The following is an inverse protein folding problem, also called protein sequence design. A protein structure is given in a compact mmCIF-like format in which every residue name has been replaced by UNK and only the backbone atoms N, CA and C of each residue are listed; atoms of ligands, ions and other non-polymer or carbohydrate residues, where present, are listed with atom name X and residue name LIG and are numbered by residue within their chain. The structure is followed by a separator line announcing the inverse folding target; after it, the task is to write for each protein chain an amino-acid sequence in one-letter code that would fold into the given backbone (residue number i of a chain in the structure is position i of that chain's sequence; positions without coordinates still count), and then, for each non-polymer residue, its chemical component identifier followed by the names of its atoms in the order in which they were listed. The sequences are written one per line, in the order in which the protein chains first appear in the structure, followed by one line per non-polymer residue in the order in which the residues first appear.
data_IF_996644270089
#
_entry.id   IF_996644270089
#
_cell.length_a   1.000
_cell.length_b   1.000
_cell.length_c   1.000
_cell.angle_alpha   90.00
_cell.angle_beta   90.00
_cell.angle_gamma   90.00
#
_symmetry.space_group_name_H-M   'P 1'
#
loop_
_entity.id
_entity.type
_entity.pdbx_description
1 polymer ?
#
# COMPACT_ATOMS: atom_id res chain seq x y z
N UNK A 1 -15.44 -18.86 -2.76
CA UNK A 1 -16.48 -17.49 -3.15
C UNK A 1 -17.17 -17.45 -1.70
N UNK A 2 -17.71 -18.25 -0.72
CA UNK A 2 -18.07 -18.58 0.25
C UNK A 2 -17.45 -18.25 1.69
N UNK A 3 -16.42 -17.85 1.88
CA UNK A 3 -15.93 -17.18 2.24
C UNK A 3 -16.36 -16.07 3.52
N UNK A 4 -16.61 -15.73 4.51
CA UNK A 4 -17.44 -14.49 4.79
C UNK A 4 -16.59 -13.57 4.91
N UNK A 5 -15.58 -13.12 4.95
CA UNK A 5 -15.01 -12.03 4.45
C UNK A 5 -15.97 -11.13 3.51
N UNK A 6 -16.27 -11.45 2.69
CA UNK A 6 -17.35 -11.20 1.52
C UNK A 6 -18.35 -10.46 1.67
N UNK A 7 -19.22 -11.10 2.69
CA UNK A 7 -20.37 -10.88 2.97
C UNK A 7 -19.97 -9.62 3.64
N UNK A 8 -18.85 -9.16 4.60
CA UNK A 8 -19.14 -7.96 5.68
C UNK A 8 -18.61 -6.36 4.71
N UNK A 9 -18.60 -6.87 3.52
CA UNK A 9 -18.40 -5.29 2.95
C UNK A 9 -19.45 -4.75 2.19
N UNK A 10 -19.46 -2.75 2.55
CA UNK A 10 -20.83 -2.34 2.48
C UNK A 10 -20.46 -2.34 0.67
N UNK A 11 -19.53 -2.43 0.14
CA UNK A 11 -19.41 -2.00 -1.01
C UNK A 11 -18.42 -2.82 -1.92
N UNK A 12 -18.70 -3.57 -3.04
CA UNK A 12 -17.93 -4.85 -3.57
C UNK A 12 -17.77 -4.79 -5.31
N UNK A 13 -17.04 -4.54 -5.73
CA UNK A 13 -16.98 -4.24 -6.94
C UNK A 13 -16.54 -5.70 -7.51
N UNK A 14 -17.29 -5.82 -8.72
CA UNK A 14 -17.04 -7.22 -9.43
C UNK A 14 -16.41 -7.69 -10.42
N UNK A 15 -15.93 -6.20 -11.63
CA UNK A 15 -14.97 -6.26 -12.23
C UNK A 15 -14.40 -4.77 -12.35
N UNK A 16 -13.32 -4.89 -11.33
CA UNK A 16 -12.39 -4.00 -10.98
C UNK A 16 -11.30 -4.62 -11.87
N UNK A 17 -10.51 -3.75 -12.71
CA UNK A 17 -9.10 -4.15 -13.46
C UNK A 17 -8.29 -3.69 -12.85
N UNK A 18 -7.26 -4.12 -12.15
CA UNK A 18 -5.88 -3.48 -11.74
C UNK A 18 -5.04 -2.97 -13.29
N UNK A 19 -5.25 -3.49 -14.18
CA UNK A 19 -4.54 -2.30 -15.29
C UNK A 19 -3.28 -3.28 -15.61
N UNK A 20 -2.50 -4.06 -14.45
CA UNK A 20 -1.14 -5.04 -15.05
C UNK A 20 -1.40 -5.46 -13.58
N UNK A 21 -0.59 -6.88 -13.91
CA UNK A 21 -0.14 -7.93 -13.34
C UNK A 21 1.43 -7.78 -12.37
N UNK A 22 2.03 -6.86 -12.37
CA UNK A 22 3.06 -6.71 -11.92
C UNK A 22 2.83 -5.72 -10.21
N UNK A 23 3.60 -6.12 -9.32
CA UNK A 23 3.06 -5.52 -7.62
C UNK A 23 3.82 -4.27 -7.82
N UNK A 24 4.69 -3.48 -8.75
CA UNK A 24 5.08 -2.74 -8.82
C UNK A 24 4.31 -1.63 -9.29
N UNK A 25 4.08 -1.90 -10.55
CA UNK A 25 3.40 -0.67 -11.28
C UNK A 25 2.03 -0.87 -10.77
N UNK A 26 1.31 -2.00 -9.50
CA UNK A 26 -0.25 -1.93 -9.32
C UNK A 26 -0.11 -1.29 -8.56
N UNK A 27 0.62 -1.32 -7.47
CA UNK A 27 0.94 0.05 -6.42
C UNK A 27 1.21 1.45 -6.71
N UNK A 28 2.07 1.88 -7.54
CA UNK A 28 2.35 3.02 -8.79
C UNK A 28 0.72 3.61 -9.14
N UNK A 29 0.15 2.79 -9.28
CA UNK A 29 -1.56 3.38 -9.69
C UNK A 29 -2.11 3.10 -9.14
N UNK A 30 -2.25 2.37 -8.22
CA UNK A 30 -3.18 2.83 -6.97
C UNK A 30 -2.71 4.09 -6.43
N UNK A 31 -1.62 4.18 -5.72
CA UNK A 31 -0.60 5.47 -5.26
C UNK A 31 -1.33 7.12 -6.16
N UNK A 32 -1.29 6.58 -7.61
CA UNK A 32 -1.57 8.09 -8.78
C UNK A 32 -3.13 7.87 -8.75
N UNK A 33 -4.15 7.24 -8.02
CA UNK A 33 -5.58 6.92 -8.25
C UNK A 33 -6.67 8.08 -8.60
N UNK A 34 -5.89 9.71 -8.49
CA UNK A 34 -6.55 10.62 -8.52
C UNK A 34 -6.68 10.91 -9.73
N UNK A 35 -5.86 10.74 -11.01
CA UNK A 35 -6.37 10.87 -12.23
C UNK A 35 -6.27 9.54 -13.40
N UNK A 36 -6.67 10.20 -14.44
CA UNK A 36 -6.77 9.14 -15.49
C UNK A 36 -5.46 7.79 -15.47
N UNK A 37 -5.79 6.45 -16.24
CA UNK A 37 -4.97 5.66 -16.01
C UNK A 37 -3.59 5.92 -17.31
N UNK A 38 -2.22 5.64 -16.97
CA UNK A 38 -1.35 6.34 -17.76
C UNK A 38 -0.79 4.82 -18.37
N UNK A 39 0.05 5.13 -19.40
CA UNK A 39 0.95 3.84 -19.79
C UNK A 39 1.41 3.58 -19.17
N UNK A 40 1.82 2.11 -19.11
CA UNK A 40 3.30 1.32 -18.62
C UNK A 40 4.61 2.39 -17.89
N UNK A 41 4.96 2.95 -19.13
CA UNK A 41 6.08 3.96 -19.02
C UNK A 41 6.31 4.87 -18.36
N UNK A 42 5.18 5.43 -19.06
CA UNK A 42 4.88 6.82 -17.70
C UNK A 42 4.17 6.47 -16.24
N UNK A 43 4.27 5.67 -15.78
CA UNK A 43 4.12 5.02 -14.19
C UNK A 43 5.68 5.55 -13.52
N UNK A 44 6.65 5.55 -14.40
CA UNK A 44 8.02 5.94 -13.75
C UNK A 44 8.55 7.52 -14.51
N UNK A 45 7.55 7.90 -14.79
CA UNK A 45 7.70 9.29 -15.22
C UNK A 45 7.21 9.92 -14.07
N UNK A 46 7.58 11.38 -13.74
CA UNK A 46 6.52 11.94 -13.12
C UNK A 46 5.29 12.56 -13.27
N UNK A 47 4.55 12.36 -12.28
CA UNK A 47 3.23 13.33 -12.58
C UNK A 47 2.78 14.65 -12.22
N UNK A 48 1.38 15.09 -12.32
CA UNK A 48 0.63 16.10 -11.92
C UNK A 48 0.72 15.90 -9.95
N UNK A 49 1.24 16.59 -9.40
CA UNK A 49 1.17 16.40 -7.74
C UNK A 49 -0.54 16.18 -7.46
N UNK A 50 -1.21 16.86 -8.35
CA UNK A 50 -3.00 16.10 -8.36
C UNK A 50 -3.49 14.98 -8.39
N UNK A 51 -2.44 13.97 -9.07
CA UNK A 51 -2.38 12.35 -9.17
C UNK A 51 -2.40 11.54 -7.74
N UNK A 52 -1.82 12.26 -7.26
CA UNK A 52 -0.74 11.16 -5.81
C UNK A 52 -2.11 11.44 -4.58
N UNK A 53 -2.86 10.29 -4.57
CA UNK A 53 -4.44 10.01 -3.80
C UNK A 53 -3.71 10.46 -2.27
N UNK A 54 -2.74 9.72 -1.27
CA UNK A 54 -2.14 10.34 -0.28
C UNK A 54 -1.59 11.82 -0.46
N UNK A 55 -1.10 12.69 -1.36
CA UNK A 55 -0.59 13.70 -1.14
C UNK A 55 -2.25 14.60 -1.02
N UNK A 56 -2.92 14.32 -1.93
CA UNK A 56 -3.99 15.20 -2.02
C UNK A 56 -4.96 14.85 -0.48
N UNK A 57 -5.04 13.66 0.08
CA UNK A 57 -5.28 14.00 1.68
C UNK A 57 -4.64 14.42 2.59
N UNK A 58 -3.21 14.61 2.72
CA UNK A 58 -2.80 15.47 3.48
C UNK A 58 -2.66 16.67 3.19
N UNK A 59 -3.15 17.72 2.00
CA UNK A 59 -3.77 18.57 1.79
C UNK A 59 -4.81 18.73 2.70
N UNK A 60 -5.73 18.01 2.95
CA UNK A 60 -6.70 17.84 3.88
C UNK A 60 -6.85 17.31 5.52
N UNK A 61 -5.27 17.23 5.49
CA UNK A 61 -5.03 17.19 6.83
C UNK A 61 -4.95 15.68 7.37
N UNK A 62 -4.85 14.65 6.55
CA UNK A 62 -5.02 13.29 6.82
C UNK A 62 -3.17 13.29 6.99
N UNK A 63 -2.38 12.68 7.68
CA UNK A 63 -0.84 12.17 8.13
C UNK A 63 -1.05 10.80 7.52
N UNK A 64 -0.25 10.67 6.65
CA UNK A 64 0.34 9.58 5.77
C UNK A 64 0.64 8.52 6.89
N UNK A 65 0.62 7.40 6.33
CA UNK A 65 1.01 6.04 7.06
C UNK A 65 1.56 4.91 6.33
N UNK A 66 3.00 4.45 6.16
CA UNK A 66 3.29 3.33 5.06
C UNK A 66 3.14 2.00 6.20
N UNK A 67 2.46 0.51 5.94
CA UNK A 67 2.54 -0.68 6.51
C UNK A 67 2.76 -1.05 5.22
N UNK A 68 4.06 -2.51 5.60
CA UNK A 68 4.09 -3.64 4.96
C UNK A 68 4.11 -4.84 5.76
N UNK A 69 4.00 -5.91 5.64
CA UNK A 69 4.07 -7.28 5.97
C UNK A 69 5.57 -7.83 5.73
N UNK A 70 5.78 -7.03 4.85
CA UNK A 70 7.23 -6.97 4.41
C UNK A 70 8.05 -6.56 4.56
N UNK A 71 9.39 -6.32 3.81
CA UNK A 71 10.64 -5.69 3.86
C UNK A 71 10.54 -4.46 2.41
N UNK A 72 10.04 -5.21 1.33
CA UNK A 72 9.64 -4.70 0.13
C UNK A 72 11.15 -4.51 -0.76
N UNK A 73 11.84 -5.09 -0.08
CA UNK A 73 13.51 -5.14 -1.10
C UNK A 73 13.05 -5.92 -2.47
N UNK A 74 12.22 -7.12 -2.27
CA UNK A 74 12.46 -7.76 -3.52
C UNK A 74 11.76 -6.77 -4.81
N UNK A 75 12.69 -6.69 -6.19
CA UNK A 75 12.30 -6.02 -7.00
C UNK A 75 11.85 -4.67 -7.09
N UNK A 76 12.73 -3.99 -5.82
CA UNK A 76 12.81 -3.01 -5.81
C UNK A 76 11.54 -1.98 -5.24
N UNK A 77 10.74 -2.65 -4.88
CA UNK A 77 8.92 -3.07 -4.55
C UNK A 77 9.21 -1.50 -3.05
N UNK A 78 9.34 -1.09 -2.62
CA UNK A 78 9.81 0.00 -1.53
C UNK A 78 9.89 1.00 -2.31
N UNK A 79 11.13 0.92 -3.47
CA UNK A 79 11.49 1.78 -4.06
C UNK A 79 11.12 2.33 -4.81
N UNK A 80 10.08 1.67 -5.87
CA UNK A 80 8.99 1.97 -6.71
C UNK A 80 7.71 2.66 -5.76
N UNK A 81 7.58 2.14 -4.52
CA UNK A 81 6.65 2.84 -3.90
C UNK A 81 7.08 4.32 -3.16
N UNK A 82 8.41 4.50 -3.45
CA UNK A 82 8.57 5.81 -2.97
C UNK A 82 8.82 6.60 -4.01
N UNK A 83 9.59 6.36 -5.03
CA UNK A 83 10.18 6.94 -6.14
C UNK A 83 9.20 7.31 -7.35
N UNK A 84 8.06 6.62 -7.45
CA UNK A 84 7.06 6.72 -8.55
C UNK A 84 5.56 7.06 -8.04
N UNK A 85 5.47 6.18 -6.74
CA UNK A 85 4.43 6.56 -6.16
C UNK A 85 4.12 7.23 -4.73
N UNK A 86 5.25 8.35 -4.71
CA UNK A 86 5.45 9.28 -4.21
C UNK A 86 4.90 9.12 -2.35
N UNK A 87 5.06 8.06 -2.47
CA UNK A 87 4.92 7.31 -0.40
C UNK A 87 6.18 7.97 0.54
N UNK A 88 6.37 9.22 1.33
CA UNK A 88 7.75 9.29 1.55
C UNK A 88 7.52 8.76 2.86
N UNK A 89 6.16 8.42 3.51
CA UNK A 89 6.07 8.15 5.02
C UNK A 89 6.79 6.59 5.14
N UNK A 90 7.79 7.27 6.23
CA UNK A 90 8.68 5.67 7.19
C UNK A 90 7.59 4.85 7.08
N UNK A 91 8.19 3.50 6.84
CA UNK A 91 8.09 2.33 7.08
C UNK A 91 7.70 2.22 8.62
N UNK A 92 6.45 1.70 9.28
CA UNK A 92 6.02 1.50 9.91
C UNK A 92 7.11 0.35 11.05
N UNK A 93 7.55 0.93 12.04
CA UNK A 93 8.56 -0.29 12.99
C UNK A 93 7.98 -1.93 12.85
N UNK A 94 8.49 -2.70 11.89
CA UNK A 94 8.40 -4.10 12.27
C UNK A 94 9.82 -4.68 12.62
N UNK A 95 10.07 -4.23 14.04
CA UNK A 95 10.58 -5.42 15.26
C UNK A 95 9.94 -5.79 15.91
N UNK A 96 10.16 -7.36 16.29
CA UNK A 96 9.21 -7.93 17.02
C UNK A 96 8.20 -8.39 16.56
N UNK A 97 7.91 -8.22 15.07
CA UNK A 97 6.52 -9.08 14.25
C UNK A 97 6.82 -10.32 14.51
N UNK A 98 5.48 -11.28 14.78
CA UNK A 98 5.77 -12.83 14.76
C UNK A 98 6.05 -13.26 12.93
N UNK A 99 6.71 -13.75 12.32
CA UNK A 99 6.79 -14.26 11.17
C UNK A 99 5.75 -15.47 10.79
N UNK A 100 5.09 -14.89 10.37
CA UNK A 100 4.01 -16.24 9.19
C UNK A 100 4.66 -17.32 8.51
N UNK A 101 5.41 -16.29 7.51
CA UNK A 101 6.24 -17.33 6.23
C UNK A 101 7.57 -16.52 6.10
N UNK A 102 8.46 -16.92 4.97
CA UNK A 102 9.50 -16.58 4.06
C UNK A 102 9.34 -16.39 2.75
N UNK A 103 9.20 -15.59 2.12
CA UNK A 103 8.94 -14.98 0.96
C UNK A 103 9.76 -16.12 -0.19
N UNK A 104 9.63 -15.38 -1.13
CA UNK A 104 10.74 -16.65 -2.16
C UNK A 104 11.54 -16.16 -1.89
N UNK A 105 12.26 -14.56 -1.73
CA UNK A 105 13.90 -13.89 -1.18
C UNK A 105 14.61 -14.47 -0.32
N UNK A 106 13.39 -15.43 0.74
CA UNK A 106 14.04 -15.93 1.98
C UNK A 106 13.46 -14.68 3.26
N UNK A 107 13.28 -13.42 2.72
CA UNK A 107 13.11 -12.17 3.38
C UNK A 107 11.44 -12.83 4.34
N UNK A 108 11.41 -12.33 5.47
CA UNK A 108 10.09 -12.53 6.48
C UNK A 108 8.82 -12.07 5.67
N UNK A 109 7.88 -12.63 5.67
CA UNK A 109 6.61 -11.63 5.87
C UNK A 109 5.90 -12.43 7.13
N UNK A 110 5.36 -10.74 7.89
CA UNK A 110 4.74 -10.64 9.03
C UNK A 110 3.27 -11.17 9.25
N UNK A 111 3.00 -11.87 10.06
CA UNK A 111 1.64 -11.66 10.97
C UNK A 111 0.48 -10.65 10.41
N UNK A 112 -0.25 -10.78 9.55
CA UNK A 112 -1.19 -9.63 9.08
C UNK A 112 -1.80 -8.89 10.02
N UNK A 113 -2.59 -10.48 11.27
CA UNK A 113 -2.89 -9.72 12.35
C UNK A 113 -2.33 -8.73 13.46
N UNK A 114 -1.04 -9.46 13.85
CA UNK A 114 -0.30 -8.46 14.16
C UNK A 114 0.23 -7.12 13.65
N UNK A 115 0.87 -6.87 12.43
CA UNK A 115 0.92 -5.64 11.58
C UNK A 115 -0.61 -4.75 11.79
N UNK A 116 -1.52 -5.42 11.85
CA UNK A 116 -2.67 -4.42 11.47
C UNK A 116 -3.07 -3.99 13.41
N UNK A 117 -2.91 -4.79 14.62
CA UNK A 117 -3.19 -4.41 15.72
C UNK A 117 -1.64 -3.38 16.08
N UNK A 118 -0.39 -3.48 15.52
CA UNK A 118 0.35 -2.51 15.89
C UNK A 118 -0.14 -1.16 15.18
N UNK A 119 -0.38 -1.61 13.97
CA UNK A 119 -1.22 -0.06 13.28
C UNK A 119 -2.19 0.56 14.24
N UNK A 120 -3.23 -0.38 14.97
CA UNK A 120 -4.32 -0.19 15.61
C UNK A 120 -3.86 0.55 16.91
N UNK A 121 -3.02 0.09 17.59
CA UNK A 121 -2.09 0.63 18.91
C UNK A 121 -1.32 1.79 18.33
N UNK A 122 -0.74 1.76 17.48
CA UNK A 122 -0.25 3.35 17.16
C UNK A 122 -1.60 3.94 16.59
N UNK A 123 -2.23 4.18 16.60
CA UNK A 123 -3.66 5.37 16.32
C UNK A 123 -4.05 5.92 17.44
N UNK A 124 -3.54 6.91 17.75
CA UNK A 124 -4.52 8.20 18.16
C UNK A 124 -5.60 8.68 17.18
N UNK A 125 -6.58 9.31 18.10
CA UNK A 125 -7.77 9.80 17.43
C UNK A 125 -7.54 10.74 16.25
N UNK A 126 -6.56 10.85 15.47
CA UNK A 126 -6.71 11.43 14.67
C UNK A 126 -6.56 11.04 12.93
N UNK A 127 -6.91 12.29 11.93
CA UNK A 127 -7.37 11.38 10.53
C UNK A 127 -5.57 11.61 9.77
N UNK A 128 -5.96 9.91 9.24
CA UNK A 128 -4.97 9.34 8.59
C UNK A 128 -5.59 8.58 7.37
N UNK A 129 -4.14 8.71 6.47
CA UNK A 129 -4.78 7.52 5.10
C UNK A 129 -3.20 6.79 5.47
N UNK A 130 -3.42 5.45 5.70
CA UNK A 130 -2.55 4.42 5.67
C UNK A 130 -2.25 3.81 4.54
N UNK A 131 -1.60 3.91 3.91
CA UNK A 131 -0.82 2.59 2.78
C UNK A 131 -0.77 1.38 3.21
N UNK A 132 -1.51 0.34 3.04
CA UNK A 132 -0.99 -0.93 3.71
C UNK A 132 -0.59 -2.39 2.28
N UNK A 133 0.64 -2.67 2.36
CA UNK A 133 0.65 -4.14 1.36
C UNK A 133 1.02 -4.97 1.65
N UNK A 134 0.34 -6.15 1.16
CA UNK A 134 0.63 -7.42 1.96
C UNK A 134 1.06 -8.66 0.66
N UNK A 135 2.06 -9.19 1.32
CA UNK A 135 2.59 -10.59 0.23
C UNK A 135 1.88 -11.62 0.29
#
# INVERSE_FOLDING_TARGET
MQHPLWSHFDIRFSDFNSATSYSGPAAIRLLRASCGQPSHTNLYQPAGNQCYLFDNLSKLGFTQHLMLDHNGVFGDFLKEVRENGGMQSPLMDQSKLPVNLLSFDGSPVYDDLAVLNRWMQSAGYASRGTFSHLL
#
